data_IF_428111317508
#
_entry.id   IF_428111317508
#
_cell.length_a   1.000
_cell.length_b   1.000
_cell.length_c   1.000
_cell.angle_alpha   90.00
_cell.angle_beta   90.00
_cell.angle_gamma   90.00
#
_symmetry.space_group_name_H-M   'P 1'
#
loop_
_entity.id
_entity.type
_entity.pdbx_description
1 polymer ?
#
# COMPACT_ATOMS: atom_id res chain seq x y z
N UNK A 1 4.10 12.16 -12.89
CA UNK A 1 5.20 12.16 -11.35
C UNK A 1 4.55 10.75 -11.29
N UNK A 2 5.64 10.15 -11.03
CA UNK A 2 5.87 8.47 -10.89
C UNK A 2 5.68 8.42 -9.33
N UNK A 3 4.51 6.85 -9.04
CA UNK A 3 4.20 7.18 -7.78
C UNK A 3 5.22 5.96 -6.74
N UNK A 4 5.58 6.32 -6.02
CA UNK A 4 6.21 5.32 -5.23
C UNK A 4 5.22 4.93 -4.03
N UNK A 5 5.31 3.60 -3.74
CA UNK A 5 4.38 3.06 -2.86
C UNK A 5 4.81 2.12 -1.30
N UNK A 6 5.08 1.78 -0.47
CA UNK A 6 5.26 0.92 0.17
C UNK A 6 4.65 0.87 1.70
N UNK A 7 4.15 -0.66 2.21
CA UNK A 7 4.26 -1.00 3.29
C UNK A 7 4.54 -1.84 3.60
N UNK A 8 4.61 -1.08 5.59
CA UNK A 8 4.88 -2.95 6.21
C UNK A 8 4.23 -2.40 7.33
N UNK A 9 3.39 -3.52 7.69
CA UNK A 9 2.78 -3.86 8.81
C UNK A 9 3.02 -4.56 9.74
N UNK A 10 2.74 -4.10 11.18
CA UNK A 10 3.20 -5.03 12.36
C UNK A 10 1.37 -6.04 12.32
N UNK A 11 1.85 -7.02 13.42
CA UNK A 11 0.47 -7.63 14.02
C UNK A 11 -0.15 -6.69 14.26
N UNK A 12 -1.67 -6.34 14.92
CA UNK A 12 -2.33 -5.85 15.64
C UNK A 12 -2.35 -5.96 17.08
N UNK A 13 -2.30 -5.57 17.93
CA UNK A 13 -2.56 -5.55 19.01
C UNK A 13 -4.08 -5.72 19.44
N UNK A 14 -4.81 -5.01 18.86
CA UNK A 14 -6.36 -4.29 18.81
C UNK A 14 -7.46 -5.52 18.88
N UNK A 15 -8.28 -5.75 19.77
CA UNK A 15 -8.87 -6.95 19.67
C UNK A 15 -10.06 -6.78 18.40
N UNK A 16 -10.35 -7.56 17.89
CA UNK A 16 -11.22 -7.72 16.84
C UNK A 16 -12.85 -7.69 17.11
N UNK A 17 -13.67 -6.48 16.78
CA UNK A 17 -14.78 -5.83 17.09
C UNK A 17 -15.77 -7.03 16.67
N UNK A 18 -16.65 -6.91 17.94
CA UNK A 18 -18.07 -7.57 17.65
C UNK A 18 -18.94 -7.47 16.48
N UNK A 19 -19.73 -7.68 16.28
CA UNK A 19 -20.96 -7.42 15.64
C UNK A 19 -22.19 -6.08 16.58
N UNK A 20 -21.72 -6.34 17.52
CA UNK A 20 -22.89 -5.57 18.29
C UNK A 20 -22.07 -4.31 18.85
N UNK A 21 -20.81 -4.62 19.21
CA UNK A 21 -20.05 -2.73 18.93
C UNK A 21 -20.06 -2.02 18.04
N UNK A 22 -19.97 -2.88 16.33
CA UNK A 22 -20.21 -2.00 15.20
C UNK A 22 -21.53 -1.59 14.91
N UNK A 23 -22.43 -2.47 15.10
CA UNK A 23 -23.85 -1.99 14.60
C UNK A 23 -24.47 -1.33 15.47
N UNK A 24 -24.23 -1.56 17.13
CA UNK A 24 -25.43 -1.18 17.96
C UNK A 24 -25.03 0.23 17.95
N UNK A 25 -24.24 1.02 17.91
CA UNK A 25 -24.09 2.82 17.93
C UNK A 25 -24.64 3.15 16.59
N UNK A 26 -25.03 2.40 15.76
CA UNK A 26 -26.13 2.95 14.63
C UNK A 26 -27.13 2.57 14.51
N UNK A 27 -27.71 1.49 15.58
CA UNK A 27 -28.76 0.83 15.53
C UNK A 27 -30.05 2.04 16.28
N UNK A 28 -31.37 2.48 15.28
CA UNK A 28 -31.98 3.56 15.08
C UNK A 28 -31.97 4.79 15.51
N UNK A 29 -30.48 4.85 15.00
CA UNK A 29 -29.78 6.47 14.94
C UNK A 29 -30.32 7.10 13.88
N UNK A 30 -31.17 6.78 13.03
CA UNK A 30 -32.46 6.95 11.70
C UNK A 30 -33.38 7.63 11.82
N UNK A 31 -34.04 7.21 12.49
CA UNK A 31 -35.15 6.90 14.12
C UNK A 31 -35.05 8.81 14.41
N UNK A 32 -33.75 8.72 15.07
CA UNK A 32 -33.72 9.84 16.23
C UNK A 32 -33.28 11.01 15.41
N UNK A 33 -32.52 10.75 14.32
CA UNK A 33 -32.51 12.04 12.94
C UNK A 33 -34.09 12.67 12.30
N UNK A 34 -34.53 11.89 12.39
CA UNK A 34 -35.44 12.07 11.61
C UNK A 34 -36.75 12.66 12.85
N UNK A 35 -36.48 12.05 14.11
CA UNK A 35 -37.71 13.11 14.80
C UNK A 35 -37.03 14.14 15.82
N UNK A 36 -35.89 14.22 15.15
CA UNK A 36 -35.02 15.49 16.08
C UNK A 36 -35.96 16.74 15.57
N UNK A 37 -36.51 17.63 16.90
CA UNK A 37 -37.00 19.15 16.75
C UNK A 37 -35.82 19.65 15.96
N UNK A 38 -36.25 20.71 14.97
CA UNK A 38 -35.58 21.78 14.31
C UNK A 38 -34.21 22.26 15.03
N UNK A 39 -34.74 22.67 16.12
CA UNK A 39 -33.88 23.35 17.71
C UNK A 39 -32.88 22.62 18.22
N UNK A 40 -32.95 21.26 17.72
CA UNK A 40 -32.55 19.92 18.85
C UNK A 40 -31.50 19.08 17.72
N UNK A 41 -31.69 19.85 16.06
CA UNK A 41 -31.29 18.46 15.58
C UNK A 41 -29.77 18.65 15.48
N UNK A 42 -29.07 19.86 15.76
CA UNK A 42 -27.56 20.44 15.49
C UNK A 42 -26.73 19.26 16.65
N UNK A 43 -27.38 19.20 17.68
CA UNK A 43 -26.96 18.44 19.06
C UNK A 43 -27.01 16.64 18.60
N UNK A 44 -28.68 16.58 18.36
CA UNK A 44 -28.56 15.08 17.82
C UNK A 44 -27.71 14.71 16.76
N UNK A 45 -27.36 15.61 15.49
CA UNK A 45 -26.89 14.74 14.80
C UNK A 45 -25.32 14.87 15.10
N UNK A 46 -24.95 15.60 15.45
CA UNK A 46 -23.28 15.82 16.57
C UNK A 46 -23.33 14.28 17.03
N UNK A 47 -24.30 13.83 17.89
CA UNK A 47 -24.03 12.66 18.94
C UNK A 47 -24.32 11.54 17.64
N UNK A 48 -25.27 11.77 16.77
CA UNK A 48 -25.44 10.75 15.88
C UNK A 48 -23.66 10.10 15.10
N UNK A 49 -22.93 11.91 14.54
CA UNK A 49 -21.36 12.00 13.87
C UNK A 49 -20.62 11.27 14.86
N UNK A 50 -20.24 11.31 16.61
CA UNK A 50 -19.45 11.24 17.34
C UNK A 50 -19.69 9.82 17.71
N UNK A 51 -21.13 8.49 17.47
CA UNK A 51 -21.22 7.14 17.13
C UNK A 51 -20.79 6.42 15.88
N UNK A 52 -21.13 7.32 15.06
CA UNK A 52 -20.21 6.92 13.56
C UNK A 52 -18.71 7.03 13.42
N UNK A 53 -18.07 8.05 13.69
CA UNK A 53 -16.51 8.46 14.08
C UNK A 53 -16.01 6.84 15.41
N UNK A 54 -17.26 6.30 15.85
CA UNK A 54 -17.00 5.45 17.02
C UNK A 54 -16.52 4.67 16.43
N UNK A 55 -17.55 4.11 15.28
CA UNK A 55 -17.22 2.81 14.28
C UNK A 55 -16.79 2.46 12.83
N UNK A 56 -16.14 3.88 12.67
CA UNK A 56 -15.45 4.35 11.93
C UNK A 56 -13.55 4.09 12.59
N UNK A 57 -13.43 4.39 13.88
CA UNK A 57 -12.16 4.04 15.07
C UNK A 57 -11.92 2.57 14.75
N UNK A 58 -13.38 2.03 15.40
CA UNK A 58 -13.49 0.40 15.60
C UNK A 58 -13.66 -0.61 14.13
N UNK A 59 -13.60 0.63 12.86
CA UNK A 59 -12.83 -0.59 11.13
C UNK A 59 -11.72 -0.14 11.29
N UNK A 60 -11.07 0.56 11.86
CA UNK A 60 -9.77 0.56 11.04
C UNK A 60 -8.75 -0.43 11.41
N UNK A 61 -7.59 -0.67 10.15
CA UNK A 61 -6.68 -1.27 10.18
C UNK A 61 -7.02 -2.87 10.27
N UNK A 62 -6.50 -3.78 10.72
CA UNK A 62 -6.31 -5.53 10.40
C UNK A 62 -7.72 -5.63 11.15
N UNK A 63 -7.91 -5.44 12.65
CA UNK A 63 -8.96 -5.81 13.36
C UNK A 63 -10.22 -5.59 12.67
N UNK A 64 -10.90 -4.48 12.44
CA UNK A 64 -11.50 -4.42 11.61
C UNK A 64 -12.01 -4.67 10.18
N UNK A 65 -11.13 -4.80 9.24
CA UNK A 65 -11.10 -5.83 8.08
C UNK A 65 -11.56 -7.33 8.48
N UNK A 66 -10.43 -7.56 9.53
CA UNK A 66 -11.05 -9.06 9.94
C UNK A 66 -12.38 -9.60 10.42
N UNK A 67 -13.09 -8.33 11.56
CA UNK A 67 -14.48 -8.16 11.94
C UNK A 67 -15.11 -8.71 10.76
N UNK A 68 -15.22 -7.67 9.20
CA UNK A 68 -15.87 -7.95 8.29
C UNK A 68 -15.48 -8.95 7.20
N UNK A 69 -14.51 -9.06 7.44
CA UNK A 69 -14.30 -10.68 6.79
C UNK A 69 -15.01 -11.60 7.05
N UNK A 70 -14.98 -12.04 8.41
CA UNK A 70 -15.66 -13.14 9.26
C UNK A 70 -16.89 -12.75 9.46
N UNK A 71 -17.93 -11.94 9.28
CA UNK A 71 -18.95 -11.41 9.45
C UNK A 71 -19.56 -10.71 8.01
N UNK A 72 -19.85 -11.39 7.37
CA UNK A 72 -20.60 -10.82 6.31
C UNK A 72 -22.23 -10.35 6.41
N UNK A 73 -22.40 -10.73 7.39
CA UNK A 73 -23.74 -10.42 7.77
C UNK A 73 -23.92 -8.63 8.34
N UNK A 74 -23.09 -8.78 9.16
CA UNK A 74 -22.33 -7.50 10.09
C UNK A 74 -21.82 -6.10 8.88
N UNK A 75 -21.49 -6.86 7.40
CA UNK A 75 -20.90 -5.72 6.62
C UNK A 75 -21.78 -4.94 5.87
N UNK A 76 -23.02 -6.24 5.80
CA UNK A 76 -24.29 -5.35 4.96
C UNK A 76 -24.99 -5.05 6.07
N UNK A 77 -25.34 -5.36 7.29
CA UNK A 77 -26.26 -4.20 8.00
C UNK A 77 -25.31 -3.18 8.63
N UNK A 78 -24.16 -3.22 8.17
CA UNK A 78 -23.47 -1.28 8.49
C UNK A 78 -23.73 -0.74 7.20
N UNK A 79 -23.61 -1.39 5.86
CA UNK A 79 -24.26 -0.83 4.46
C UNK A 79 -25.70 -0.09 4.62
N UNK A 80 -26.51 -0.94 5.41
CA UNK A 80 -27.75 -0.80 5.00
C UNK A 80 -28.08 0.94 6.15
N UNK A 81 -27.58 0.56 7.56
CA UNK A 81 -27.86 1.48 8.74
C UNK A 81 -26.75 2.90 7.68
N UNK A 82 -25.88 2.92 7.04
CA UNK A 82 -25.12 3.97 6.64
C UNK A 82 -25.99 4.92 5.64
N UNK A 83 -26.68 3.71 4.66
CA UNK A 83 -27.72 4.39 3.85
C UNK A 83 -28.99 5.26 4.12
N UNK A 84 -29.59 4.21 5.15
CA UNK A 84 -30.46 5.05 5.92
C UNK A 84 -30.28 6.08 6.43
N UNK A 85 -29.36 6.23 7.17
CA UNK A 85 -28.57 7.57 7.53
C UNK A 85 -28.33 8.72 7.14
N UNK A 86 -28.20 8.25 5.76
CA UNK A 86 -27.74 8.98 4.60
C UNK A 86 -28.85 9.88 3.96
N UNK A 87 -29.77 8.61 3.79
CA UNK A 87 -31.19 9.11 3.45
C UNK A 87 -32.32 10.36 4.02
N UNK A 88 -32.29 9.82 5.38
CA UNK A 88 -32.41 10.96 6.66
C UNK A 88 -31.98 11.94 6.61
N UNK A 89 -30.50 11.78 6.34
CA UNK A 89 -29.77 13.22 6.48
C UNK A 89 -30.19 14.45 5.28
N UNK A 90 -29.95 13.81 3.75
CA UNK A 90 -30.29 14.59 2.89
C UNK A 90 -31.58 14.92 2.94
N UNK A 91 -32.85 14.44 3.48
CA UNK A 91 -34.24 15.35 3.54
C UNK A 91 -34.49 16.30 4.25
N UNK A 92 -33.25 16.13 5.32
CA UNK A 92 -33.36 16.81 6.48
C UNK A 92 -32.87 18.50 5.97
N UNK A 93 -31.50 18.17 5.57
CA UNK A 93 -30.78 19.32 4.88
C UNK A 93 -31.83 19.76 3.85
N UNK A 94 -32.37 19.52 2.81
CA UNK A 94 -33.37 19.92 1.81
C UNK A 94 -34.37 21.13 2.36
N UNK A 95 -34.76 20.33 3.60
CA UNK A 95 -35.76 21.02 4.45
C UNK A 95 -35.55 22.14 5.09
N UNK A 96 -34.22 22.51 5.50
CA UNK A 96 -33.60 23.93 5.95
C UNK A 96 -33.41 24.18 4.97
N UNK A 97 -32.63 24.23 4.03
CA UNK A 97 -32.45 25.16 2.37
C UNK A 97 -33.93 25.77 2.68
N UNK A 98 -34.95 25.43 2.74
CA UNK A 98 -36.20 26.11 2.46
C UNK A 98 -36.09 27.18 3.76
N UNK A 99 -35.45 27.36 4.80
CA UNK A 99 -35.64 28.70 5.86
C UNK A 99 -36.45 27.95 7.10
N UNK A 100 -35.73 27.13 7.97
CA UNK A 100 -36.56 27.03 8.92
C UNK A 100 -36.06 28.00 10.60
N UNK A 101 -37.17 28.48 11.10
CA UNK A 101 -36.83 29.46 12.04
C UNK A 101 -36.22 28.70 13.28
N UNK A 102 -35.18 29.67 14.08
CA UNK A 102 -34.76 28.81 15.42
C UNK A 102 -33.69 28.05 15.38
N UNK A 103 -33.13 27.53 13.84
CA UNK A 103 -31.64 26.50 14.16
C UNK A 103 -30.70 27.52 13.82
N UNK A 104 -29.84 26.99 14.95
CA UNK A 104 -28.18 27.13 15.00
C UNK A 104 -27.88 26.66 13.20
N UNK A 105 -28.19 27.23 12.21
CA UNK A 105 -27.14 26.74 11.15
C UNK A 105 -26.07 26.38 11.09
N UNK A 106 -25.09 26.72 11.33
CA UNK A 106 -23.55 26.56 11.72
C UNK A 106 -23.43 25.66 12.11
N UNK A 107 -23.63 25.52 13.47
CA UNK A 107 -23.72 24.22 14.48
C UNK A 107 -24.63 22.89 13.20
N UNK A 108 -25.36 23.27 12.70
CA UNK A 108 -26.44 22.41 11.88
C UNK A 108 -25.23 21.99 10.90
N UNK A 109 -25.13 23.03 10.27
CA UNK A 109 -24.01 22.80 9.05
C UNK A 109 -22.69 21.58 9.17
N UNK A 110 -22.17 22.30 10.63
CA UNK A 110 -21.27 21.25 10.88
C UNK A 110 -21.38 20.26 11.57
N UNK A 111 -22.48 19.92 12.29
CA UNK A 111 -22.66 18.38 12.39
C UNK A 111 -23.41 17.77 11.13
N UNK A 112 -24.02 18.25 10.40
CA UNK A 112 -24.04 17.60 8.70
C UNK A 112 -23.13 16.93 8.51
N UNK A 113 -22.10 17.87 7.99
CA UNK A 113 -20.86 17.73 7.41
C UNK A 113 -19.68 16.43 8.09
N UNK A 114 -19.74 16.66 9.84
CA UNK A 114 -19.39 15.30 10.01
C UNK A 114 -19.71 14.38 10.46
N UNK A 115 -21.30 13.92 10.19
CA UNK A 115 -21.87 12.84 9.68
C UNK A 115 -21.59 11.99 9.09
N UNK A 116 -21.57 12.73 7.78
CA UNK A 116 -21.53 13.01 5.97
C UNK A 116 -20.29 11.80 5.98
N UNK A 117 -19.32 12.89 6.23
CA UNK A 117 -17.64 12.27 6.46
C UNK A 117 -17.63 10.95 7.36
N UNK A 118 -18.03 10.95 8.41
CA UNK A 118 -17.94 9.74 8.92
C UNK A 118 -19.13 8.22 8.20
N UNK A 119 -19.92 8.52 7.84
CA UNK A 119 -20.83 7.67 6.80
C UNK A 119 -20.14 7.33 5.80
N UNK A 120 -20.11 8.12 4.94
CA UNK A 120 -18.57 8.10 3.85
C UNK A 120 -17.47 7.30 4.02
N UNK A 121 -16.87 7.66 5.36
CA UNK A 121 -15.64 6.71 5.80
C UNK A 121 -15.56 5.48 5.85
N UNK A 122 -16.91 5.00 6.62
CA UNK A 122 -17.54 3.52 7.04
C UNK A 122 -17.72 2.86 5.60
N UNK A 123 -18.58 3.56 4.88
CA UNK A 123 -18.77 2.94 3.05
C UNK A 123 -17.92 2.55 2.43
N UNK A 124 -16.92 3.62 2.25
CA UNK A 124 -16.16 4.00 1.40
C UNK A 124 -14.63 3.78 1.70
N UNK A 125 -14.11 3.88 2.74
CA UNK A 125 -12.69 3.21 3.20
C UNK A 125 -13.18 2.17 3.82
N UNK A 126 -13.68 1.66 4.79
CA UNK A 126 -13.82 0.60 5.40
C UNK A 126 -14.74 -0.44 4.90
N UNK A 127 -15.82 -0.60 4.29
CA UNK A 127 -16.59 -1.60 3.99
C UNK A 127 -16.12 -1.85 2.34
N UNK A 128 -15.58 -1.36 1.89
CA UNK A 128 -14.80 -1.33 0.29
C UNK A 128 -13.67 -1.91 0.31
N UNK A 129 -12.45 -1.44 1.28
CA UNK A 129 -11.51 -2.21 1.34
C UNK A 129 -12.20 -3.52 2.24
N UNK A 130 -12.59 -3.74 3.24
CA UNK A 130 -12.71 -4.92 3.75
C UNK A 130 -13.38 -6.01 2.51
N UNK A 131 -14.24 -5.64 1.59
CA UNK A 131 -14.73 -6.45 0.42
C UNK A 131 -13.62 -6.95 -0.27
N UNK A 132 -12.63 -5.33 -0.71
CA UNK A 132 -11.25 -5.78 -1.52
C UNK A 132 -10.36 -6.84 -1.19
N UNK A 133 -10.27 -6.72 -0.24
CA UNK A 133 -9.13 -7.74 1.01
C UNK A 133 -9.99 -9.00 0.85
N UNK A 134 -11.13 -9.66 1.32
CA UNK A 134 -11.96 -10.56 0.60
C UNK A 134 -11.66 -10.98 -0.56
N UNK A 135 -11.58 -9.95 -1.27
CA UNK A 135 -11.80 -10.43 -2.61
C UNK A 135 -10.44 -10.97 -3.26
N UNK A 136 -8.88 -10.22 -2.58
CA UNK A 136 -8.22 -10.52 -3.04
C UNK A 136 -7.06 -12.18 -2.30
N UNK A 137 -8.04 -12.05 -0.98
CA UNK A 137 -7.68 -13.43 -0.05
C UNK A 137 -8.11 -14.39 -0.56
N UNK A 138 -9.55 -14.66 -1.43
CA UNK A 138 -9.99 -15.83 -2.16
C UNK A 138 -11.02 -16.18 -1.02
N UNK A 139 -11.98 -17.60 -1.54
CA UNK A 139 -12.48 -18.78 -1.00
C UNK A 139 -11.28 -19.36 0.19
N UNK A 140 -9.99 -19.70 -0.35
CA UNK A 140 -9.54 -20.42 0.67
C UNK A 140 -8.63 -19.64 1.51
N UNK A 141 -8.88 -18.44 1.61
CA UNK A 141 -7.95 -18.13 2.88
C UNK A 141 -8.52 -18.22 4.02
N UNK A 142 -8.35 -19.62 4.23
CA UNK A 142 -9.13 -20.30 6.26
C UNK A 142 -8.90 -19.49 7.33
N UNK A 143 -9.36 -18.96 7.11
CA UNK A 143 -9.72 -17.95 8.42
C UNK A 143 -8.12 -17.08 9.16
N UNK A 144 -7.07 -17.55 8.41
CA UNK A 144 -5.49 -17.19 9.11
C UNK A 144 -5.50 -15.90 9.01
N UNK A 145 -5.58 -15.34 10.25
CA UNK A 145 -5.06 -13.59 10.11
C UNK A 145 -3.63 -13.10 9.71
N UNK A 146 -3.09 -13.87 9.54
CA UNK A 146 -1.93 -13.04 8.60
C UNK A 146 -2.20 -13.16 7.19
N UNK A 147 -2.91 -14.32 6.53
CA UNK A 147 -3.17 -13.72 5.13
C UNK A 147 -4.25 -12.44 5.07
N UNK A 148 -5.14 -12.18 6.05
CA UNK A 148 -6.34 -11.10 5.66
C UNK A 148 -4.86 -9.95 6.27
N UNK A 149 -4.25 -9.31 7.05
CA UNK A 149 -2.90 -8.73 7.47
C UNK A 149 -2.06 -8.47 6.13
N UNK A 150 -1.53 -9.49 5.64
CA UNK A 150 -0.70 -9.59 4.14
C UNK A 150 -1.49 -9.01 3.28
N UNK A 151 -2.94 -9.38 2.89
CA UNK A 151 -4.19 -8.62 1.89
C UNK A 151 -4.76 -7.51 1.76
N UNK A 152 -4.96 -6.80 3.48
CA UNK A 152 -4.51 -5.80 3.46
C UNK A 152 -3.57 -4.71 3.54
N UNK A 153 -2.32 -4.83 3.59
CA UNK A 153 -1.26 -4.73 2.98
C UNK A 153 -0.86 -3.98 1.65
N UNK A 154 -1.71 -5.28 0.61
CA UNK A 154 -1.58 -5.23 -0.60
C UNK A 154 -2.92 -4.28 -0.77
N UNK A 155 -3.96 -4.56 -0.64
CA UNK A 155 -4.87 -3.47 -1.03
C UNK A 155 -5.07 -2.04 -0.49
N UNK A 156 -4.19 -1.82 0.85
CA UNK A 156 -3.70 -0.58 1.06
C UNK A 156 -2.49 0.11 0.08
N UNK A 157 -1.84 -0.36 -0.50
CA UNK A 157 -0.25 -0.24 -1.67
C UNK A 157 -1.49 -0.45 -3.57
N UNK A 158 -2.58 -0.98 -3.50
CA UNK A 158 -3.33 -1.00 -4.32
C UNK A 158 -4.42 0.44 -4.45
N UNK A 159 -4.50 0.34 -3.18
CA UNK A 159 -5.63 1.55 -3.63
C UNK A 159 -4.90 3.13 -3.51
N UNK A 160 -3.80 2.81 -3.40
CA UNK A 160 -3.11 3.63 -3.42
C UNK A 160 -2.46 4.33 -4.93
N UNK A 161 -1.94 3.09 -5.26
CA UNK A 161 -1.51 3.51 -6.76
C UNK A 161 -2.43 4.09 -7.26
N UNK A 162 -4.05 3.46 -7.19
CA UNK A 162 -4.91 3.86 -8.26
C UNK A 162 -5.22 5.62 -8.06
N UNK A 163 -5.10 6.14 -6.86
CA UNK A 163 -4.87 7.57 -6.33
C UNK A 163 -3.53 8.18 -7.11
N UNK A 164 -2.61 7.57 -7.05
CA UNK A 164 -1.35 8.40 -7.81
C UNK A 164 -1.71 8.23 -9.47
N UNK A 165 -2.25 7.14 -10.22
CA UNK A 165 -2.46 7.09 -11.56
C UNK A 165 -3.21 7.79 -12.33
N UNK A 166 -3.82 8.73 -11.51
CA UNK A 166 -4.77 9.94 -12.18
C UNK A 166 -4.48 10.47 -12.97
N UNK A 167 -2.74 10.46 -13.29
CA UNK A 167 -2.60 11.42 -14.31
C UNK A 167 -1.73 10.61 -15.73
N UNK A 168 -2.09 9.43 -15.86
CA UNK A 168 -1.98 8.36 -16.62
C UNK A 168 -0.44 8.00 -16.85
N UNK A 169 -0.57 6.87 -16.42
CA UNK A 169 0.90 5.83 -15.66
C UNK A 169 1.31 4.58 -17.03
N UNK A 170 2.02 4.99 -17.79
CA UNK A 170 2.72 3.70 -18.72
C UNK A 170 2.69 2.06 -17.99
N UNK A 171 3.80 2.28 -16.98
CA UNK A 171 3.17 1.09 -16.14
C UNK A 171 3.20 0.79 -14.59
N UNK A 172 2.95 -0.20 -13.85
CA UNK A 172 2.90 -0.14 -12.67
C UNK A 172 3.32 -1.78 -11.89
N UNK A 173 3.95 -1.41 -10.70
CA UNK A 173 4.01 -2.71 -10.59
C UNK A 173 4.20 -2.63 -8.87
N UNK A 174 3.95 -4.16 -8.19
CA UNK A 174 3.81 -4.21 -6.90
C UNK A 174 4.58 -5.72 -6.69
N UNK A 175 5.73 -5.95 -5.37
CA UNK A 175 6.47 -6.73 -4.78
C UNK A 175 5.82 -7.16 -3.93
N UNK A 176 5.87 -8.30 -3.73
CA UNK A 176 5.61 -8.90 -2.38
C UNK A 176 7.08 -9.10 -1.72
N UNK A 177 7.60 -9.14 -0.65
CA UNK A 177 8.30 -10.24 0.21
C UNK A 177 7.82 -10.28 1.46
N UNK A 178 7.37 -12.14 1.04
CA UNK A 178 6.57 -12.78 2.15
C UNK A 178 7.67 -13.85 2.99
N UNK A 179 7.56 -13.64 4.20
CA UNK A 179 8.92 -14.53 4.70
C UNK A 179 8.00 -15.55 5.90
N UNK A 180 8.59 -15.85 6.89
CA UNK A 180 7.83 -16.90 7.79
C UNK A 180 6.60 -17.92 7.19
N UNK A 181 6.40 -17.81 5.67
CA UNK A 181 6.00 -18.65 5.35
C UNK A 181 5.60 -20.10 5.34
N UNK A 182 6.28 -20.95 5.99
CA UNK A 182 6.59 -21.96 6.28
C UNK A 182 6.30 -22.97 5.67
N UNK A 183 6.16 -22.78 4.24
CA UNK A 183 6.16 -23.97 3.06
C UNK A 183 7.82 -24.63 2.91
N UNK A 184 7.11 -26.32 3.01
CA UNK A 184 8.74 -26.66 2.45
C UNK A 184 9.20 -26.48 1.00
N UNK A 185 10.50 -25.84 0.45
CA UNK A 185 10.17 -25.58 -0.59
C UNK A 185 10.74 -26.47 -2.14
N UNK A 186 11.42 -27.86 -0.94
CA UNK A 186 11.15 -29.10 -1.77
C UNK A 186 9.99 -29.93 -1.94
N UNK A 187 9.03 -29.81 -1.21
CA UNK A 187 7.30 -30.19 -1.61
C UNK A 187 7.24 -30.30 -3.10
N UNK A 188 7.31 -31.48 -3.59
CA UNK A 188 7.00 -31.83 -5.22
C UNK A 188 5.82 -30.70 -5.84
N UNK A 189 4.83 -30.16 -5.22
CA UNK A 189 3.65 -29.18 -5.99
C UNK A 189 4.24 -27.79 -5.75
N UNK A 190 4.72 -27.20 -4.69
CA UNK A 190 5.40 -26.04 -4.43
C UNK A 190 6.68 -25.99 -5.25
N UNK A 191 7.50 -26.73 -5.00
CA UNK A 191 8.57 -26.54 -5.74
C UNK A 191 8.70 -26.56 -7.19
N UNK A 192 7.49 -27.10 -8.20
CA UNK A 192 7.08 -26.86 -9.54
C UNK A 192 6.41 -25.58 -9.43
N UNK A 193 5.70 -25.06 -8.97
CA UNK A 193 4.93 -23.63 -8.60
C UNK A 193 6.25 -22.54 -8.55
N UNK A 194 7.14 -22.86 -7.70
CA UNK A 194 8.46 -21.69 -7.90
C UNK A 194 8.97 -21.99 -9.01
N UNK A 195 9.50 -23.40 -9.73
CA UNK A 195 11.00 -23.45 -10.40
C UNK A 195 9.76 -22.64 -11.88
N UNK A 196 8.58 -22.90 -12.20
CA UNK A 196 8.19 -22.18 -13.03
C UNK A 196 8.49 -20.56 -13.85
N UNK A 197 8.46 -20.21 -12.49
CA UNK A 197 9.19 -18.83 -12.40
C UNK A 197 10.17 -18.08 -11.40
N UNK A 198 10.82 -18.91 -11.14
CA UNK A 198 12.38 -18.29 -10.56
C UNK A 198 13.18 -18.46 -11.62
N UNK A 199 13.38 -18.47 -12.86
CA UNK A 199 14.06 -18.69 -13.98
C UNK A 199 13.83 -17.07 -14.76
N UNK A 200 13.11 -16.40 -14.73
CA UNK A 200 12.81 -15.37 -15.23
C UNK A 200 13.96 -14.29 -15.28
N UNK A 201 14.95 -14.06 -16.26
CA UNK A 201 15.56 -12.90 -16.31
C UNK A 201 15.69 -11.42 -16.09
N UNK A 202 14.38 -11.46 -16.28
CA UNK A 202 14.01 -9.89 -16.54
C UNK A 202 12.76 -9.33 -15.55
N UNK A 203 12.61 -10.08 -14.60
CA UNK A 203 12.00 -10.06 -13.50
C UNK A 203 10.78 -9.29 -13.88
N UNK A 204 9.98 -10.18 -14.93
CA UNK A 204 8.55 -9.50 -15.28
C UNK A 204 7.53 -9.59 -14.77
N UNK A 205 6.44 -10.06 -14.88
CA UNK A 205 4.74 -10.01 -14.25
C UNK A 205 4.52 -11.78 -13.69
N UNK A 206 4.95 -11.95 -12.75
CA UNK A 206 4.78 -13.66 -12.34
C UNK A 206 6.04 -13.80 -11.83
N UNK A 207 6.99 -13.24 -12.16
CA UNK A 207 8.25 -13.61 -11.41
C UNK A 207 8.65 -14.32 -10.21
N UNK A 208 9.05 -15.00 -9.32
CA UNK A 208 9.42 -15.52 -8.46
C UNK A 208 10.68 -15.32 -8.11
N UNK A 209 11.04 -15.19 -6.63
CA UNK A 209 12.76 -15.10 -6.03
C UNK A 209 11.97 -15.71 -5.15
N UNK A 210 13.36 -16.66 -4.39
CA UNK A 210 13.28 -17.61 -3.28
C UNK A 210 14.84 -16.75 -2.95
N UNK A 211 14.87 -16.15 -1.87
CA UNK A 211 15.77 -15.09 -1.35
C UNK A 211 16.58 -15.80 -0.27
N UNK A 212 17.70 -15.49 0.02
CA UNK A 212 18.98 -16.18 1.01
C UNK A 212 18.66 -17.06 2.16
N UNK A 213 17.46 -15.69 2.26
CA UNK A 213 16.82 -15.88 4.11
C UNK A 213 16.04 -17.09 3.87
N UNK A 214 15.30 -17.50 2.83
CA UNK A 214 14.38 -18.50 2.51
C UNK A 214 12.59 -17.78 2.49
N UNK A 215 13.28 -16.21 2.26
CA UNK A 215 11.76 -15.86 1.71
C UNK A 215 11.21 -15.93 0.45
N UNK A 216 9.87 -15.80 0.22
CA UNK A 216 10.02 -15.53 -1.49
C UNK A 216 8.79 -14.07 -1.60
N UNK A 217 9.99 -13.39 -2.71
CA UNK A 217 9.75 -12.61 -3.33
C UNK A 217 8.92 -12.42 -4.70
N UNK A 218 7.79 -12.30 -4.75
CA UNK A 218 6.38 -11.93 -5.43
C UNK A 218 6.69 -10.64 -6.97
N UNK A 219 6.81 -10.88 -8.11
CA UNK A 219 6.79 -8.99 -8.09
C UNK A 219 5.44 -9.57 -9.53
N UNK A 220 4.35 -8.68 -9.22
CA UNK A 220 3.06 -8.34 -10.75
C UNK A 220 3.51 -6.97 -11.20
N UNK A 221 3.47 -6.85 -12.48
CA UNK A 221 3.72 -5.87 -13.28
C UNK A 221 2.89 -5.63 -14.52
N UNK A 222 2.12 -4.52 -15.46
CA UNK A 222 1.56 -4.04 -15.93
C UNK A 222 2.63 -3.08 -16.79
N UNK A 223 2.54 -3.13 -18.04
CA UNK A 223 3.04 -1.75 -18.82
C UNK A 223 2.06 -1.48 -20.15
N UNK A 224 1.44 -0.90 -20.29
CA UNK A 224 0.93 -0.18 -21.76
C UNK A 224 1.20 0.91 -22.07
N UNK A 225 1.73 1.24 -23.52
CA UNK A 225 1.58 2.95 -23.56
C UNK A 225 0.49 3.41 -24.07
N UNK A 226 -0.58 2.79 -24.33
CA UNK A 226 -2.14 3.63 -24.30
C UNK A 226 -2.52 2.62 -23.28
N UNK A 227 -3.54 3.02 -22.76
CA UNK A 227 -4.38 2.31 -21.44
C UNK A 227 -5.55 3.84 -20.88
N UNK A 228 -6.27 3.05 -19.92
CA UNK A 228 -7.28 3.72 -19.55
C UNK A 228 -7.07 4.04 -17.75
N UNK A 229 -7.27 4.71 -17.14
CA UNK A 229 -7.47 4.85 -15.25
C UNK A 229 -7.25 3.90 -14.76
N UNK A 230 -6.57 2.70 -14.03
CA UNK A 230 -6.70 1.79 -13.57
C UNK A 230 -6.68 0.50 -14.18
N UNK A 231 -6.02 0.73 -15.73
CA UNK A 231 -5.62 -0.37 -16.11
C UNK A 231 -4.73 -1.49 -15.52
N UNK A 232 -3.54 -0.59 -15.14
CA UNK A 232 -2.79 -1.51 -14.57
C UNK A 232 -2.72 -1.79 -13.46
N UNK A 233 -3.82 -1.33 -12.68
CA UNK A 233 -3.80 -1.70 -11.05
C UNK A 233 -4.87 -2.81 -11.04
N UNK A 234 -6.03 -2.97 -12.38
CA UNK A 234 -6.98 -3.82 -12.25
C UNK A 234 -6.07 -5.04 -12.91
N UNK A 235 -4.96 -5.39 -13.87
CA UNK A 235 -3.93 -6.10 -14.28
C UNK A 235 -3.13 -6.91 -12.83
N UNK A 236 -2.74 -5.95 -12.09
CA UNK A 236 -2.11 -6.25 -10.91
C UNK A 236 -3.30 -6.91 -9.84
N UNK A 237 -4.26 -6.39 -9.49
CA UNK A 237 -5.42 -7.51 -8.92
C UNK A 237 -5.75 -8.40 -9.26
N UNK A 238 -5.99 -8.96 -10.47
CA UNK A 238 -6.52 -10.17 -11.33
C UNK A 238 -5.14 -11.03 -10.30
N UNK A 239 -4.01 -10.42 -11.51
CA UNK A 239 -2.72 -11.67 -11.48
C UNK A 239 -2.37 -12.14 -9.58
N UNK A 240 -2.39 -10.61 -8.84
CA UNK A 240 -2.58 -11.26 -7.01
C UNK A 240 -3.28 -12.37 -6.79
N UNK A 241 -4.67 -11.75 -7.28
CA UNK A 241 -6.21 -12.86 -6.72
C UNK A 241 -6.17 -13.88 -6.66
N UNK A 242 -4.65 -14.32 -8.40
CA UNK A 242 -5.22 -16.05 -8.89
C UNK A 242 -4.18 -16.87 -8.80
N UNK A 243 -3.25 -16.38 -7.73
CA UNK A 243 -2.12 -16.78 -7.78
C UNK A 243 -1.79 -17.73 -6.31
N UNK A 244 -1.71 -18.56 -6.98
CA UNK A 244 -1.99 -20.20 -6.23
C UNK A 244 -0.85 -20.29 -5.32
N UNK A 245 0.49 -19.81 -5.79
CA UNK A 245 1.84 -19.85 -4.39
C UNK A 245 1.76 -18.95 -3.56
N UNK A 246 1.49 -17.48 -3.75
CA UNK A 246 1.50 -16.68 -3.43
C UNK A 246 -0.24 -16.77 -1.98
N UNK A 247 -1.07 -17.68 -2.43
CA UNK A 247 -1.91 -18.22 -1.91
C UNK A 247 -1.44 -18.62 -0.18
N UNK A 248 -0.64 -19.44 -0.93
CA UNK A 248 -0.19 -21.04 0.14
C UNK A 248 0.86 -20.04 0.96
N UNK A 249 1.59 -19.36 0.49
CA UNK A 249 2.49 -18.73 1.29
C UNK A 249 2.01 -17.63 2.46
N UNK A 250 0.94 -17.47 1.92
CA UNK A 250 0.67 -16.49 2.88
C UNK A 250 -0.45 -17.26 3.97
N UNK A 251 -1.10 -18.95 3.90
CA UNK A 251 -1.77 -19.54 4.76
C UNK A 251 -1.30 -19.64 5.89
N UNK A 252 0.09 -19.51 6.14
CA UNK A 252 1.08 -19.60 7.53
C UNK A 252 0.54 -18.60 8.28
N UNK A 253 -0.06 -18.59 9.72
CA UNK A 253 -0.18 -17.46 10.96
C UNK A 253 1.13 -17.04 10.97
N UNK A 254 1.99 -17.67 10.77
CA UNK A 254 3.45 -16.70 11.20
C UNK A 254 3.69 -15.57 9.86
N UNK A 255 3.15 -16.27 8.81
CA UNK A 255 3.67 -15.37 7.72
C UNK A 255 3.23 -13.53 7.59
N UNK A 256 4.26 -12.95 7.08
CA UNK A 256 4.22 -11.69 7.29
C UNK A 256 5.08 -11.12 5.61
N UNK A 257 4.42 -10.19 5.04
CA UNK A 257 4.37 -9.47 3.71
C UNK A 257 4.92 -7.88 3.55
N UNK A 258 6.03 -7.60 3.23
CA UNK A 258 6.46 -6.39 2.85
C UNK A 258 6.36 -6.22 1.53
N UNK A 259 5.47 -4.83 1.16
CA UNK A 259 4.80 -4.57 -0.03
C UNK A 259 5.32 -3.50 -0.56
N UNK A 260 6.22 -3.20 -1.70
CA UNK A 260 6.51 -2.15 -2.49
C UNK A 260 5.67 -2.03 -3.56
N UNK A 261 5.39 -0.72 -4.02
CA UNK A 261 4.55 -0.47 -5.16
C UNK A 261 5.22 0.45 -5.83
N UNK A 262 5.26 0.59 -7.28
CA UNK A 262 5.18 1.72 -8.29
C UNK A 262 4.50 1.97 -9.13
N UNK A 263 3.76 2.94 -9.74
CA UNK A 263 3.53 4.00 -11.15
C UNK A 263 4.20 4.60 -11.71
N UNK A 264 4.56 4.09 -12.55
CA UNK A 264 6.07 5.09 -13.77
C UNK A 264 5.13 5.40 -14.92
N UNK A 265 6.76 6.60 -14.86
CA UNK A 265 6.11 7.43 -16.34
C UNK A 265 7.64 7.35 -16.80
N UNK A 266 7.83 6.81 -17.78
CA UNK A 266 8.99 6.58 -18.19
C UNK A 266 9.65 8.03 -18.71
N UNK A 267 11.15 8.59 -17.93
CA UNK A 267 11.98 9.40 -18.47
C UNK A 267 12.83 8.62 -19.12
N UNK A 268 14.01 7.28 -18.50
CA UNK A 268 14.91 7.10 -18.56
C UNK A 268 14.69 5.29 -19.41
N UNK A 269 14.53 4.61 -20.29
CA UNK A 269 14.29 3.45 -20.79
C UNK A 269 12.97 3.20 -21.11
N UNK A 270 12.33 2.11 -22.20
CA UNK A 270 11.30 2.09 -22.98
C UNK A 270 10.43 1.37 -21.68
N UNK A 271 8.51 1.92 -21.93
CA UNK A 271 7.25 1.22 -21.50
C UNK A 271 7.53 -0.23 -22.13
N UNK A 272 8.03 -1.29 -20.63
CA UNK A 272 7.83 -2.04 -20.64
C UNK A 272 8.05 -2.84 -19.60
N UNK A 273 7.66 -3.94 -19.32
CA UNK A 273 7.31 -5.08 -17.72
C UNK A 273 8.89 -4.96 -16.93
N UNK A 274 10.22 -5.24 -18.19
CA UNK A 274 11.52 -5.61 -17.83
C UNK A 274 11.88 -3.60 -16.72
N UNK A 275 11.43 -3.00 -17.52
CA UNK A 275 11.82 -1.26 -16.99
C UNK A 275 10.53 -0.88 -15.86
N UNK A 276 9.69 -1.53 -16.26
CA UNK A 276 8.58 -1.29 -14.86
C UNK A 276 9.33 -1.43 -13.32
N UNK A 277 8.93 -0.59 -12.41
CA UNK A 277 9.49 -0.50 -11.00
C UNK A 277 8.09 -1.49 -10.24
N UNK A 278 9.20 -2.10 -8.62
CA UNK A 278 9.96 -2.60 -8.23
C UNK A 278 11.29 -2.99 -9.41
N UNK A 279 12.24 -2.86 -9.07
CA UNK A 279 13.23 -3.15 -9.96
C UNK A 279 14.40 -4.15 -8.86
N UNK A 280 14.41 -5.47 -8.82
CA UNK A 280 15.38 -6.56 -8.10
C UNK A 280 16.83 -6.05 -8.27
N UNK A 281 18.31 -6.84 -7.54
CA UNK A 281 19.44 -6.57 -7.48
C UNK A 281 19.82 -7.87 -8.47
N UNK A 282 19.25 -8.58 -9.21
CA UNK A 282 19.89 -9.63 -10.01
C UNK A 282 20.64 -8.92 -10.50
N UNK A 283 22.10 -9.68 -11.38
CA UNK A 283 22.35 -9.35 -12.65
C UNK A 283 22.26 -10.82 -13.62
N UNK A 284 22.55 -10.71 -14.76
CA UNK A 284 22.75 -11.96 -15.51
C UNK A 284 23.35 -13.18 -15.09
N UNK A 285 25.13 -12.50 -14.82
CA UNK A 285 25.70 -13.33 -14.20
C UNK A 285 25.69 -14.17 -12.66
N UNK A 286 24.82 -13.45 -12.05
CA UNK A 286 24.31 -13.10 -10.33
C UNK A 286 23.58 -13.25 -10.04
N UNK A 287 22.83 -14.18 -9.59
CA UNK A 287 21.38 -14.38 -9.25
C UNK A 287 21.33 -14.65 -7.58
N UNK A 288 22.59 -15.19 -6.96
CA UNK A 288 22.91 -15.83 -5.93
C UNK A 288 23.55 -15.13 -4.54
N UNK A 289 23.01 -13.71 -4.92
CA UNK A 289 23.23 -12.13 -3.88
C UNK A 289 22.31 -12.16 -3.02
N UNK A 290 22.62 -11.49 -1.91
CA UNK A 290 21.87 -10.69 -0.90
C UNK A 290 20.37 -10.19 -2.06
N UNK A 291 19.22 -10.57 -1.79
CA UNK A 291 18.13 -9.94 -2.47
C UNK A 291 17.80 -8.52 -1.82
N UNK A 292 17.62 -7.24 -2.73
CA UNK A 292 17.44 -6.16 -2.74
C UNK A 292 16.50 -5.92 -3.96
N UNK A 293 15.73 -4.98 -3.48
CA UNK A 293 14.15 -4.54 -4.31
C UNK A 293 14.23 -2.58 -3.98
N UNK A 294 14.08 -2.24 -4.90
CA UNK A 294 13.68 -0.89 -4.97
C UNK A 294 13.16 0.20 -6.25
N UNK A 295 12.48 0.97 -6.04
CA UNK A 295 11.51 1.66 -6.81
C UNK A 295 12.33 3.25 -6.53
N UNK A 296 11.99 4.16 -7.86
CA UNK A 296 12.91 5.43 -8.18
C UNK A 296 11.37 6.05 -8.18
N UNK A 297 11.77 7.38 -8.19
CA UNK A 297 11.25 8.59 -8.42
C UNK A 297 12.10 9.89 -8.63
N UNK A 298 11.94 10.21 -10.25
CA UNK A 298 13.29 10.78 -10.67
C UNK A 298 14.38 10.09 -11.28
N UNK A 299 15.23 11.06 -11.45
CA UNK A 299 16.47 9.83 -12.50
C UNK A 299 17.87 10.28 -11.58
N UNK A 300 18.37 8.93 -11.98
CA UNK A 300 20.09 8.54 -11.86
C UNK A 300 20.77 9.19 -12.25
N UNK A 301 21.40 10.31 -12.52
CA UNK A 301 21.86 10.80 -13.76
C UNK A 301 23.21 9.85 -14.24
N UNK A 302 23.77 9.79 -13.14
CA UNK A 302 25.32 9.38 -13.09
C UNK A 302 24.84 7.40 -13.77
N UNK A 303 24.10 6.99 -14.04
CA UNK A 303 23.32 5.26 -14.04
C UNK A 303 24.80 4.60 -15.03
N UNK A 304 24.92 5.49 -15.96
CA UNK A 304 25.57 4.35 -16.92
C UNK A 304 27.21 4.41 -16.92
N UNK A 305 27.54 5.85 -15.97
CA UNK A 305 29.00 5.28 -14.78
C UNK A 305 29.38 4.36 -14.22
N UNK A 306 28.07 4.32 -13.50
CA UNK A 306 28.04 3.30 -12.46
C UNK A 306 28.28 2.28 -12.98
N UNK A 307 27.20 1.64 -13.67
CA UNK A 307 27.44 0.26 -14.76
C UNK A 307 28.71 -0.18 -15.23
N UNK A 308 29.48 0.76 -15.92
CA UNK A 308 30.85 0.59 -15.84
C UNK A 308 31.85 0.57 -15.18
N UNK A 309 31.72 1.79 -14.15
CA UNK A 309 32.82 1.95 -12.87
C UNK A 309 32.60 0.35 -11.86
N UNK A 310 31.61 0.00 -11.42
CA UNK A 310 31.34 -1.04 -10.79
C UNK A 310 30.95 -2.30 -11.81
N UNK A 311 31.40 -2.34 -13.02
CA UNK A 311 31.39 -3.85 -13.71
C UNK A 311 29.96 -4.65 -13.95
N UNK A 312 28.89 -4.16 -13.79
CA UNK A 312 27.27 -4.60 -13.38
C UNK A 312 26.60 -5.18 -14.62
N UNK A 313 26.54 -6.60 -14.45
CA UNK A 313 26.10 -7.00 -15.95
C UNK A 313 24.69 -7.16 -15.79
N UNK A 314 23.95 -5.99 -16.02
CA UNK A 314 22.17 -5.68 -16.73
C UNK A 314 22.07 -6.37 -17.89
N UNK A 315 20.69 -7.07 -17.92
CA UNK A 315 20.20 -7.46 -18.94
C UNK A 315 20.06 -6.56 -19.83
N UNK A 316 20.12 -6.46 -21.39
CA UNK A 316 20.14 -5.33 -22.44
C UNK A 316 18.42 -4.80 -22.53
N UNK A 317 17.32 -5.67 -22.08
CA UNK A 317 16.42 -5.13 -22.04
C UNK A 317 16.18 -4.49 -21.06
N UNK A 318 16.72 -4.40 -19.73
CA UNK A 318 16.65 -3.55 -18.73
C UNK A 318 17.35 -2.44 -18.67
N UNK A 319 16.54 -1.08 -19.37
CA UNK A 319 17.27 0.15 -19.74
C UNK A 319 17.02 1.38 -18.69
N UNK A 320 16.26 0.66 -17.82
CA UNK A 320 15.70 2.03 -16.59
C UNK A 320 17.45 2.26 -15.58
N UNK A 321 17.49 3.39 -15.27
CA UNK A 321 18.74 3.57 -14.31
C UNK A 321 18.65 2.82 -12.99
N UNK A 322 17.07 3.19 -12.60
CA UNK A 322 16.55 2.35 -11.03
C UNK A 322 16.89 1.28 -10.93
N UNK A 323 17.75 0.67 -11.69
CA UNK A 323 18.51 -1.26 -12.09
C UNK A 323 20.04 -0.99 -11.10
N UNK A 324 20.45 0.35 -11.08
CA UNK A 324 21.46 0.26 -10.85
C UNK A 324 21.64 0.30 -8.98
N UNK A 325 19.96 0.84 -8.20
CA UNK A 325 19.97 0.95 -6.98
C UNK A 325 19.92 -0.49 -6.13
N UNK A 326 19.27 -1.26 -6.44
CA UNK A 326 18.98 -2.63 -5.81
C UNK A 326 20.19 -3.37 -6.58
N UNK A 327 20.96 -3.39 -7.44
CA UNK A 327 22.35 -4.25 -7.79
C UNK A 327 23.77 -3.69 -7.06
N UNK A 328 23.48 -2.35 -7.03
CA UNK A 328 24.43 -1.59 -6.07
C UNK A 328 24.31 -1.57 -4.33
N UNK A 329 23.43 -1.87 -4.15
CA UNK A 329 22.79 -1.79 -2.82
C UNK A 329 22.95 -3.58 -2.50
N UNK A 330 23.23 -4.67 -2.79
CA UNK A 330 23.69 -5.99 -2.84
C UNK A 330 25.08 -6.69 -3.11
N UNK A 331 25.56 -5.27 -3.84
CA UNK A 331 27.07 -5.63 -3.81
C UNK A 331 27.69 -4.94 -2.78
N UNK A 332 27.06 -4.04 -1.67
CA UNK A 332 27.65 -3.57 -0.70
C UNK A 332 27.19 -4.56 0.28
N UNK A 333 26.31 -4.92 0.56
CA UNK A 333 25.92 -6.69 0.77
C UNK A 333 26.40 -7.38 0.92
N UNK A 334 27.07 -7.95 -0.18
CA UNK A 334 28.24 -9.17 -0.27
C UNK A 334 29.30 -8.65 0.16
N UNK A 335 29.98 -7.32 0.33
CA UNK A 335 30.89 -6.72 0.91
C UNK A 335 31.15 -6.97 2.55
N UNK A 336 29.68 -7.08 2.76
CA UNK A 336 30.19 -6.92 4.74
C UNK A 336 29.24 -5.76 5.20
N UNK A 337 28.76 -5.20 4.00
CA UNK A 337 28.35 -3.54 5.13
C UNK A 337 27.05 -4.30 6.15
N UNK A 338 26.66 -3.63 6.58
CA UNK A 338 25.05 -3.72 7.17
C UNK A 338 23.75 -2.98 6.25
N UNK A 339 22.86 -3.38 6.22
CA UNK A 339 22.18 -2.82 5.16
C UNK A 339 21.64 -1.75 5.24
N UNK A 340 21.82 -0.94 6.46
CA UNK A 340 21.26 0.30 6.29
C UNK A 340 22.18 1.58 6.06
N UNK A 341 23.78 0.59 5.91
CA UNK A 341 25.11 1.22 5.42
C UNK A 341 24.87 1.14 4.12
N UNK A 342 25.01 -0.42 3.60
CA UNK A 342 24.79 -0.90 2.09
C UNK A 342 24.39 0.54 1.49
N UNK A 343 23.38 0.49 1.72
CA UNK A 343 21.66 1.27 1.15
C UNK A 343 22.61 3.21 1.40
N UNK A 344 22.90 2.95 2.61
CA UNK A 344 23.93 4.83 2.29
C UNK A 344 24.88 4.63 1.70
N UNK A 345 26.09 3.71 1.57
CA UNK A 345 26.69 4.05 0.74
C UNK A 345 26.37 3.98 -0.61
N UNK A 346 25.72 2.87 -1.24
CA UNK A 346 25.21 3.16 -2.61
C UNK A 346 24.56 4.64 -2.81
N UNK A 347 23.22 5.31 -2.14
CA UNK A 347 22.79 6.34 -2.93
C UNK A 347 23.15 7.84 -2.64
N UNK A 348 24.50 7.38 -1.67
CA UNK A 348 25.49 8.65 -1.93
C UNK A 348 26.41 8.95 -2.71
N UNK A 349 26.41 7.77 -3.89
CA UNK A 349 27.11 8.11 -5.21
C UNK A 349 25.94 8.30 -6.53
N UNK A 350 25.13 8.23 -6.06
CA UNK A 350 23.76 8.87 -7.06
C UNK A 350 23.88 10.46 -7.00
N UNK A 351 23.78 11.11 -8.48
CA UNK A 351 23.87 12.46 -8.95
C UNK A 351 22.34 12.21 -9.77
N UNK A 352 21.73 13.20 -9.62
CA UNK A 352 20.02 13.51 -9.88
C UNK A 352 19.36 14.05 -8.66
N UNK A 353 18.11 14.02 -9.25
CA UNK A 353 16.81 14.24 -8.25
C UNK A 353 16.40 12.87 -8.14
N UNK A 354 16.62 12.45 -6.80
CA UNK A 354 15.46 10.96 -6.35
C UNK A 354 14.75 10.76 -5.21
N UNK A 355 13.63 10.09 -5.03
CA UNK A 355 13.03 9.58 -3.97
C UNK A 355 13.45 7.74 -4.21
N UNK A 356 14.34 7.51 -3.50
CA UNK A 356 13.98 6.06 -3.44
C UNK A 356 13.64 5.06 -1.91
N UNK A 357 12.57 4.00 -2.40
CA UNK A 357 12.44 3.39 -1.50
C UNK A 357 13.12 1.91 -1.31
N UNK A 358 13.40 1.24 -0.62
CA UNK A 358 14.14 -0.41 -0.72
C UNK A 358 14.11 -1.29 -0.12
N UNK A 359 13.61 -2.15 -0.24
CA UNK A 359 13.48 -3.02 0.73
C UNK A 359 14.74 -4.13 0.74
N UNK A 360 15.57 -4.87 1.71
CA UNK A 360 16.58 -6.06 1.64
C UNK A 360 15.94 -7.26 2.14
N UNK A 361 15.60 -8.55 1.67
CA UNK A 361 15.25 -9.59 2.54
C UNK A 361 16.08 -10.07 3.73
N UNK A 362 17.43 -9.83 3.80
CA UNK A 362 18.16 -9.59 4.97
C UNK A 362 16.86 -9.14 6.57
N UNK A 363 16.63 -7.97 5.90
CA UNK A 363 15.74 -7.26 7.04
C UNK A 363 14.10 -6.97 6.41
N UNK A 364 13.64 -7.82 5.99
CA UNK A 364 12.14 -7.54 5.64
C UNK A 364 11.05 -7.07 6.31
N UNK A 365 11.43 -6.71 7.59
CA UNK A 365 9.74 -5.58 8.55
C UNK A 365 10.97 -4.35 8.33
N UNK A 366 11.75 -3.90 7.50
CA UNK A 366 12.39 -2.31 7.58
C UNK A 366 12.17 -2.22 5.92
N UNK A 367 11.85 -0.83 5.96
CA UNK A 367 12.26 0.13 4.35
C UNK A 367 13.27 0.94 4.38
N UNK A 368 14.20 1.31 4.02
CA UNK A 368 14.95 2.02 3.72
C UNK A 368 14.90 3.12 2.34
N UNK A 369 14.84 4.47 2.91
CA UNK A 369 13.94 5.50 1.86
C UNK A 369 15.22 6.42 1.78
N UNK A 370 15.33 7.15 0.47
CA UNK A 370 16.46 8.04 0.56
C UNK A 370 15.58 9.53 -0.41
N UNK A 371 16.03 10.70 -0.06
CA UNK A 371 15.11 11.39 -0.59
C UNK A 371 16.30 12.89 -0.87
N UNK A 372 16.81 12.98 -2.33
CA UNK A 372 18.04 14.08 -2.69
C UNK A 372 17.09 14.62 -4.25
N UNK A 373 17.39 16.18 -4.00
CA UNK A 373 17.24 17.06 -5.06
C UNK A 373 15.91 17.75 -4.93
N UNK A 374 15.19 18.66 -6.07
CA UNK A 374 14.07 19.26 -6.18
C UNK A 374 13.23 18.45 -6.65
N UNK A 375 11.79 18.46 -6.23
CA UNK A 375 10.29 18.05 -7.11
C UNK A 375 10.10 16.82 -6.45
N UNK A 376 10.93 15.92 -6.35
CA UNK A 376 10.48 14.55 -5.49
C UNK A 376 10.10 14.87 -4.00
N UNK A 377 9.29 13.46 -3.59
CA UNK A 377 8.86 13.81 -1.90
C UNK A 377 8.53 12.27 -2.03
N UNK A 378 8.78 12.55 -0.16
CA UNK A 378 8.26 11.00 0.33
C UNK A 378 7.42 11.54 1.49
N UNK A 379 6.37 10.67 1.74
CA UNK A 379 5.49 10.93 2.84
C UNK A 379 5.41 9.41 3.74
N UNK A 380 5.78 9.76 5.15
CA UNK A 380 5.28 8.53 5.96
C UNK A 380 4.24 8.59 7.03
N UNK A 381 3.16 7.78 6.23
CA UNK A 381 1.70 7.85 7.13
C UNK A 381 2.16 6.81 8.16
N UNK A 382 1.28 6.72 9.36
CA UNK A 382 1.24 6.01 10.54
C UNK A 382 0.17 5.63 10.54
N UNK A 383 -0.15 4.54 11.33
CA UNK A 383 -1.17 4.56 11.76
C UNK A 383 -0.70 2.77 12.97
N UNK A 384 -1.43 2.62 13.42
CA UNK A 384 -1.62 1.14 14.76
C UNK A 384 -0.66 0.25 14.75
N UNK A 385 -1.23 -0.52 13.60
CA UNK A 385 -0.36 -1.64 13.06
C UNK A 385 0.77 -1.35 11.30
N UNK A 386 0.81 -0.02 11.12
CA UNK A 386 0.74 0.30 9.59
C UNK A 386 1.61 1.31 9.62
N UNK A 387 3.21 0.90 8.79
CA UNK A 387 3.85 2.03 8.12
C UNK A 387 3.82 2.02 6.50
N UNK A 388 3.02 3.30 6.44
CA UNK A 388 3.10 3.59 4.61
C UNK A 388 4.26 4.37 4.23
N UNK A 389 4.74 4.31 2.92
CA UNK A 389 5.14 5.16 2.64
C UNK A 389 4.50 5.67 0.96
N UNK A 390 4.32 6.89 1.07
CA UNK A 390 3.78 7.42 -0.50
C UNK A 390 5.01 8.58 -1.08
N UNK A 391 5.18 8.80 -2.15
CA UNK A 391 5.52 10.05 -2.81
C UNK A 391 4.49 11.02 -3.19
N UNK A 392 3.66 11.20 -2.63
CA UNK A 392 2.68 11.77 -2.65
C UNK A 392 1.62 11.63 -1.07
N UNK A 393 0.93 12.86 -0.88
CA UNK A 393 -0.04 12.74 0.30
C UNK A 393 -1.51 11.75 0.11
N UNK A 394 -1.63 11.92 -1.42
CA UNK A 394 -2.99 11.29 -1.45
C UNK A 394 -2.61 9.95 -1.13
N UNK A 395 -1.22 9.34 -1.39
CA UNK A 395 -1.22 7.72 -1.05
C UNK A 395 -1.47 7.46 0.58
N UNK A 396 -0.92 8.34 1.59
CA UNK A 396 -0.94 7.95 2.77
C UNK A 396 -2.51 8.27 3.49
N UNK A 397 -3.59 8.87 2.72
CA UNK A 397 -4.57 9.75 3.78
C UNK A 397 -6.20 8.82 3.90
N UNK A 398 -6.00 7.66 3.52
CA UNK A 398 -6.95 6.32 3.35
C UNK A 398 -6.87 5.83 4.72
N UNK A 399 -4.97 5.75 4.74
CA UNK A 399 -5.01 4.34 5.73
C UNK A 399 -3.98 5.13 6.82
N UNK A 400 -3.85 6.10 6.73
CA UNK A 400 -2.80 6.39 7.71
C UNK A 400 -3.68 8.08 8.37
N UNK A 401 -4.06 7.79 10.21
CA UNK A 401 -4.05 9.14 10.54
C UNK A 401 -3.18 10.22 10.37
N UNK A 402 -2.09 9.90 10.32
CA UNK A 402 -1.15 11.06 10.63
C UNK A 402 -0.09 10.56 9.69
N UNK A 403 1.15 11.39 9.09
CA UNK A 403 1.85 12.04 8.26
C UNK A 403 3.22 12.06 8.44
N UNK A 404 4.00 11.87 8.26
CA UNK A 404 6.01 12.86 8.06
C UNK A 404 6.06 13.13 6.57
N UNK A 405 6.31 14.38 6.39
CA UNK A 405 7.09 14.47 5.07
C UNK A 405 8.63 14.63 5.19
N UNK A 406 9.26 13.39 4.73
CA UNK A 406 10.80 13.76 5.06
C UNK A 406 11.38 15.24 4.32
N UNK A 407 12.15 14.96 4.81
CA UNK A 407 13.44 16.43 4.22
C UNK A 407 14.40 15.62 3.66
N UNK A 408 14.13 16.67 2.54
CA UNK A 408 15.78 15.77 1.30
C UNK A 408 16.43 16.92 1.21
N UNK A 409 15.87 18.17 1.37
CA UNK A 409 16.88 19.26 1.23
C UNK A 409 17.95 20.05 2.61
N UNK A 410 17.75 19.52 3.89
CA UNK A 410 18.79 19.70 4.59
C UNK A 410 19.62 18.16 4.44
N UNK A 411 21.16 18.60 4.41
CA UNK A 411 21.81 17.31 4.25
C UNK A 411 21.86 16.81 5.74
N UNK A 412 22.51 15.28 5.93
CA UNK A 412 22.00 14.84 7.54
C UNK A 412 23.74 15.27 7.94
N UNK A 413 23.97 15.60 7.69
CA UNK A 413 25.79 16.22 7.62
C UNK A 413 26.06 17.69 6.72
N UNK A 414 25.85 18.75 7.52
CA UNK A 414 25.92 19.66 7.16
C UNK A 414 27.73 20.55 6.73
N UNK A 415 28.34 19.20 7.21
CA UNK A 415 29.94 19.69 6.78
C UNK A 415 30.50 18.77 5.54
N UNK A 416 29.79 17.11 4.76
CA UNK A 416 29.50 16.59 4.25
C UNK A 416 28.34 16.58 3.11
N UNK A 417 28.47 17.51 2.23
CA UNK A 417 27.20 17.63 1.25
C UNK A 417 26.71 15.89 0.24
N UNK A 418 27.78 15.06 0.70
CA UNK A 418 27.23 13.55 0.38
C UNK A 418 27.20 12.69 0.94
N UNK A 419 26.57 13.41 2.48
CA UNK A 419 26.47 12.25 4.03
C UNK A 419 25.19 11.62 3.97
#
# INVERSE_FOLDING_TARGET
MCGIIAVVRRRSDRPVPSSAELVGPLDGASDELASAAPEAFADVAAAVAARAEGVDRLLRGTAGITALHRDHGTAALLRSLCRDLSEVLDAREGAFDDGVPGIDLEATNAAIIRLKDALWAIERDRLRTASAVTDLAGPSAGGAAAAITAFASVQAALSALDRLEVRGRDSAGLMLLVHDHGLDLEEPAVAALVSARAGDPLFTSGAVRVTPEGSLSFIYKAAAEIGELGDNTAVLRAAIRDDALLHLALASDAAECTVLGHTRWASIGIISQPNAHPMNSDEVDRVDGPYVTAALNGDVDNFADLKVTDELHIAAEITSDAKVIPTLVSRRLSAGDAPLEAFRQSVRRFDGSVAIAASASAAPGRLMLALRGSGQALYVGLDDDLCMVASQPYGVVEDATRYLRLDGETPSDPTNAAA
#
